data_IF_789618903924
#
_entry.id   IF_789618903924
#
_cell.length_a   1.000
_cell.length_b   1.000
_cell.length_c   1.000
_cell.angle_alpha   90.00
_cell.angle_beta   90.00
_cell.angle_gamma   90.00
#
_symmetry.space_group_name_H-M   'P 1'
#
loop_
_entity.id
_entity.type
_entity.pdbx_description
1 polymer ?
#
# COMPACT_ATOMS: atom_id res chain seq x y z
N UNK A 1 30.09 -11.04 -18.70
CA UNK A 1 30.62 -10.93 -17.50
C UNK A 1 30.25 -12.63 -16.76
N UNK A 2 31.11 -13.19 -16.13
CA UNK A 2 30.68 -14.54 -15.54
C UNK A 2 29.73 -14.18 -14.37
N UNK A 3 28.69 -14.97 -13.97
CA UNK A 3 27.78 -14.54 -12.79
C UNK A 3 28.53 -14.76 -11.48
N UNK A 4 28.88 -13.84 -10.36
CA UNK A 4 29.52 -13.97 -9.17
C UNK A 4 28.40 -14.64 -8.46
N UNK A 5 29.20 -15.60 -7.71
CA UNK A 5 28.53 -16.19 -6.19
C UNK A 5 27.95 -15.33 -5.20
N UNK A 6 26.82 -15.61 -5.19
CA UNK A 6 26.36 -14.39 -3.91
C UNK A 6 26.73 -15.13 -2.69
N UNK A 7 26.75 -15.87 -2.72
CA UNK A 7 27.54 -16.95 -0.88
C UNK A 7 28.72 -15.50 -0.64
N UNK A 8 29.59 -15.21 -1.67
CA UNK A 8 30.76 -14.40 -1.55
C UNK A 8 30.97 -13.00 -1.15
N UNK A 9 29.62 -12.81 -1.66
CA UNK A 9 29.25 -11.50 -1.51
C UNK A 9 28.39 -11.13 0.10
N UNK A 10 27.25 -12.40 0.40
CA UNK A 10 26.30 -12.28 1.47
C UNK A 10 26.84 -13.79 2.24
N UNK A 11 27.61 -13.75 2.82
CA UNK A 11 28.65 -14.64 3.47
C UNK A 11 27.56 -15.46 4.69
N UNK A 12 26.82 -14.68 4.95
CA UNK A 12 25.77 -15.16 6.42
C UNK A 12 24.35 -14.69 5.89
N UNK A 13 23.71 -15.24 4.86
CA UNK A 13 22.74 -15.49 4.45
C UNK A 13 22.29 -16.64 4.56
N UNK A 14 20.70 -17.59 4.44
CA UNK A 14 20.55 -18.52 4.26
C UNK A 14 20.63 -18.69 3.21
N UNK A 15 20.50 -20.53 2.43
CA UNK A 15 20.61 -20.90 1.13
C UNK A 15 19.28 -20.40 0.62
N UNK A 16 18.33 -20.65 1.13
CA UNK A 16 17.27 -19.90 0.40
C UNK A 16 16.89 -18.57 0.25
N UNK A 17 17.33 -18.05 1.06
CA UNK A 17 18.21 -16.46 0.31
C UNK A 17 18.71 -16.31 -0.45
N UNK A 18 19.51 -16.73 -0.78
CA UNK A 18 20.35 -16.52 -1.63
C UNK A 18 19.65 -17.26 -3.31
N UNK A 19 19.23 -18.18 -2.79
CA UNK A 19 18.34 -18.99 -4.09
C UNK A 19 17.33 -18.25 -4.61
N UNK A 20 16.25 -18.10 -3.61
CA UNK A 20 15.42 -16.91 -4.06
C UNK A 20 15.98 -15.48 -5.07
N UNK A 21 17.19 -14.48 -4.23
CA UNK A 21 18.01 -13.41 -4.38
C UNK A 21 18.18 -14.24 -6.15
N UNK A 22 18.79 -15.19 -6.58
CA UNK A 22 19.81 -15.69 -7.32
C UNK A 22 18.49 -16.15 -8.94
N UNK A 23 17.32 -15.83 -8.33
CA UNK A 23 16.09 -15.99 -9.57
C UNK A 23 15.50 -14.89 -9.89
N UNK A 24 15.46 -13.44 -8.79
CA UNK A 24 15.04 -12.45 -8.62
C UNK A 24 16.50 -11.80 -10.00
N UNK A 25 17.63 -11.85 -9.75
CA UNK A 25 18.81 -10.80 -10.14
C UNK A 25 18.78 -11.64 -11.50
N UNK A 26 18.01 -12.25 -12.18
CA UNK A 26 17.86 -12.85 -13.68
C UNK A 26 17.96 -11.61 -14.23
N UNK A 27 19.23 -11.35 -15.42
CA UNK A 27 19.37 -10.50 -16.34
C UNK A 27 18.52 -9.95 -17.26
N UNK A 28 17.75 -11.46 -18.06
CA UNK A 28 17.05 -11.68 -19.02
C UNK A 28 15.33 -11.42 -17.81
N UNK A 29 14.74 -10.74 -18.59
CA UNK A 29 13.18 -10.66 -17.44
C UNK A 29 12.54 -11.77 -18.00
N UNK A 30 12.54 -12.59 -18.83
CA UNK A 30 11.97 -13.82 -19.02
C UNK A 30 12.29 -15.13 -18.48
N UNK A 31 13.52 -14.80 -17.80
CA UNK A 31 14.61 -15.77 -17.00
C UNK A 31 14.05 -15.34 -15.29
N UNK A 32 13.10 -14.36 -14.95
CA UNK A 32 13.53 -13.54 -13.93
C UNK A 32 11.97 -14.49 -13.19
N UNK A 33 12.34 -14.89 -11.85
CA UNK A 33 11.01 -15.67 -11.33
C UNK A 33 9.52 -14.44 -11.22
N UNK A 34 8.74 -14.90 -11.30
CA UNK A 34 7.41 -14.11 -11.41
C UNK A 34 7.34 -13.93 -9.66
N UNK A 35 6.55 -12.83 -9.59
CA UNK A 35 5.80 -12.40 -8.51
C UNK A 35 5.21 -13.23 -7.33
N UNK A 36 4.14 -14.03 -8.22
CA UNK A 36 3.11 -15.34 -7.87
C UNK A 36 3.92 -16.67 -7.56
N UNK A 37 5.34 -16.85 -8.12
CA UNK A 37 6.07 -18.11 -7.77
C UNK A 37 7.32 -17.70 -6.55
N UNK A 38 7.55 -16.29 -6.80
CA UNK A 38 8.61 -16.04 -5.43
C UNK A 38 8.14 -15.59 -4.15
N UNK A 39 6.43 -15.52 -4.25
CA UNK A 39 5.92 -15.50 -2.83
C UNK A 39 5.24 -16.88 -2.46
N UNK A 40 5.46 -18.15 -3.65
CA UNK A 40 5.97 -19.35 -2.93
C UNK A 40 6.75 -20.35 -2.74
N UNK A 41 7.81 -19.35 -2.39
CA UNK A 41 9.30 -19.82 -2.17
C UNK A 41 9.29 -19.93 -0.87
N UNK A 42 10.13 -21.23 -0.30
CA UNK A 42 10.24 -21.42 1.21
C UNK A 42 10.88 -20.48 1.89
N UNK A 43 11.59 -19.42 1.05
CA UNK A 43 12.18 -18.29 2.14
C UNK A 43 11.22 -17.39 2.85
N UNK A 44 10.15 -17.06 2.17
CA UNK A 44 9.37 -15.93 2.57
C UNK A 44 7.46 -16.92 3.04
N UNK A 45 7.98 -17.79 3.26
CA UNK A 45 6.74 -19.04 3.58
C UNK A 45 6.30 -18.64 4.94
N UNK A 46 7.09 -17.84 5.85
CA UNK A 46 7.22 -17.55 7.73
C UNK A 46 6.32 -16.11 7.31
N UNK A 47 6.14 -15.42 6.40
CA UNK A 47 5.29 -14.75 6.33
C UNK A 47 4.34 -14.27 5.40
N UNK A 48 3.75 -15.05 5.01
CA UNK A 48 2.91 -15.52 3.88
C UNK A 48 1.73 -15.41 4.33
N UNK A 49 0.86 -14.75 3.59
CA UNK A 49 -0.45 -14.16 3.64
C UNK A 49 -1.63 -13.80 2.31
N UNK A 50 -1.87 -15.37 2.07
CA UNK A 50 -2.85 -15.06 1.19
C UNK A 50 -3.83 -14.98 1.24
N UNK A 51 -4.66 -14.65 2.65
CA UNK A 51 -6.03 -13.55 2.06
C UNK A 51 -6.11 -11.99 2.28
N UNK A 52 -4.51 -11.53 2.43
CA UNK A 52 -4.01 -10.45 2.03
C UNK A 52 -3.34 -10.08 1.16
N UNK A 53 -2.90 -10.91 0.17
CA UNK A 53 -2.33 -10.86 -1.45
C UNK A 53 -3.20 -11.30 -2.16
N UNK A 54 -4.15 -9.83 -2.48
CA UNK A 54 -5.52 -10.16 -3.47
C UNK A 54 -4.42 -9.71 -4.54
N UNK A 55 -5.15 -10.61 -5.74
CA UNK A 55 -4.99 -9.93 -7.07
C UNK A 55 -5.92 -8.73 -7.44
N UNK A 56 -5.78 -7.54 -8.54
CA UNK A 56 -6.37 -6.51 -8.69
C UNK A 56 -7.48 -7.26 -9.99
N UNK A 57 -9.06 -7.11 -9.93
CA UNK A 57 -9.86 -7.88 -10.44
C UNK A 57 -9.77 -7.34 -12.01
N UNK A 58 -8.75 -5.98 -12.44
CA UNK A 58 -8.48 -5.68 -13.64
C UNK A 58 -7.26 -4.90 -14.00
N UNK A 59 -7.07 -5.56 -15.47
CA UNK A 59 -5.75 -4.46 -15.65
C UNK A 59 -5.46 -3.27 -15.26
N UNK A 60 -4.71 -2.49 -14.96
CA UNK A 60 -4.48 -1.06 -14.50
C UNK A 60 -3.85 -0.43 -16.25
N UNK A 61 -4.72 -0.12 -17.02
CA UNK A 61 -4.18 0.33 -18.33
C UNK A 61 -3.88 2.33 -18.11
N UNK A 62 -3.03 2.57 -18.96
CA UNK A 62 -2.68 3.80 -18.99
C UNK A 62 -3.91 4.68 -19.66
N UNK A 63 -4.59 5.76 -19.31
CA UNK A 63 -5.85 5.84 -19.91
C UNK A 63 -5.06 6.52 -21.31
N UNK A 64 -6.62 7.16 -22.34
CA UNK A 64 -5.79 7.80 -23.71
C UNK A 64 -5.57 8.53 -23.57
N UNK A 65 -6.20 9.40 -22.13
CA UNK A 65 -5.87 10.98 -21.98
C UNK A 65 -4.83 11.29 -21.35
N UNK A 66 -4.32 10.26 -20.80
CA UNK A 66 -2.85 10.38 -20.05
C UNK A 66 -1.87 10.25 -20.84
N UNK A 67 -1.80 9.37 -21.79
CA UNK A 67 -1.30 9.18 -23.18
C UNK A 67 -0.97 10.76 -23.96
N UNK A 68 -2.11 11.03 -24.20
CA UNK A 68 -2.17 12.29 -24.59
C UNK A 68 -1.40 13.47 -23.96
N UNK A 69 -1.59 13.50 -22.87
CA UNK A 69 -1.13 14.71 -22.29
C UNK A 69 0.35 15.24 -21.95
N UNK A 70 1.25 16.15 -22.34
CA UNK A 70 1.82 16.97 -23.27
C UNK A 70 2.87 17.93 -22.22
N UNK A 71 1.79 18.84 -21.68
CA UNK A 71 1.99 19.82 -21.19
C UNK A 71 1.49 19.93 -19.37
N UNK A 72 2.21 20.74 -19.03
CA UNK A 72 1.95 20.95 -17.40
C UNK A 72 -0.01 21.07 -17.21
N UNK A 73 -0.06 21.93 -17.99
CA UNK A 73 -1.49 22.05 -18.13
C UNK A 73 -2.24 20.98 -18.32
N UNK A 74 -2.01 20.05 -19.38
CA UNK A 74 -2.87 18.81 -19.65
C UNK A 74 -2.87 18.25 -18.22
N UNK A 75 -1.73 17.90 -17.64
CA UNK A 75 -1.75 17.16 -16.51
C UNK A 75 -2.61 18.21 -15.24
N UNK A 76 -2.12 19.12 -15.29
CA UNK A 76 -3.35 20.14 -14.05
C UNK A 76 -4.90 19.60 -14.25
N UNK A 77 -5.57 19.46 -15.69
CA UNK A 77 -6.78 19.16 -16.08
C UNK A 77 -7.11 17.93 -15.77
N UNK A 78 -6.04 16.81 -15.75
CA UNK A 78 -6.29 15.32 -15.76
C UNK A 78 -6.37 15.38 -13.95
N UNK A 79 -5.71 15.98 -13.32
CA UNK A 79 -5.40 15.45 -12.05
C UNK A 79 -6.72 16.69 -11.49
N UNK A 80 -7.09 17.60 -11.78
CA UNK A 80 -8.06 18.27 -10.94
C UNK A 80 -9.44 17.52 -11.53
N UNK A 81 -9.79 16.87 -12.34
CA UNK A 81 -10.66 16.02 -13.22
C UNK A 81 -11.40 14.45 -12.00
N UNK A 82 -9.38 13.80 -11.64
CA UNK A 82 -9.49 12.99 -11.04
C UNK A 82 -10.30 13.53 -9.78
N UNK A 83 -9.62 14.39 -8.91
CA UNK A 83 -9.89 14.84 -7.50
C UNK A 83 -11.75 15.15 -7.15
N UNK A 84 -12.67 15.49 -8.74
CA UNK A 84 -13.96 16.16 -8.89
C UNK A 84 -14.11 14.74 -8.52
N UNK A 85 -14.00 13.14 -9.52
CA UNK A 85 -14.77 12.26 -9.58
C UNK A 85 -14.09 11.28 -8.14
N UNK A 86 -13.08 11.66 -7.59
CA UNK A 86 -13.02 10.98 -6.25
C UNK A 86 -14.05 11.53 -5.17
N UNK A 87 -14.00 12.81 -5.10
CA UNK A 87 -15.22 13.77 -4.20
C UNK A 87 -16.84 12.99 -4.36
N UNK A 88 -17.30 13.33 -5.48
CA UNK A 88 -18.00 12.59 -6.18
C UNK A 88 -18.29 11.25 -5.48
N UNK A 89 -17.55 10.19 -5.87
CA UNK A 89 -17.77 9.21 -5.21
C UNK A 89 -17.58 8.63 -3.76
N UNK A 90 -16.66 9.81 -3.57
CA UNK A 90 -16.76 9.68 -2.00
C UNK A 90 -18.07 10.00 -1.02
N UNK A 91 -18.66 11.30 -1.58
CA UNK A 91 -20.19 11.10 -0.87
C UNK A 91 -21.29 10.33 -1.52
N UNK A 92 -21.08 8.87 -1.91
CA UNK A 92 -21.50 7.68 -2.14
C UNK A 92 -21.45 6.64 -0.92
N UNK A 93 -19.54 6.59 -0.72
CA UNK A 93 -19.62 5.46 0.31
C UNK A 93 -19.76 5.76 1.77
N UNK A 94 -20.02 7.38 2.68
CA UNK A 94 -20.69 7.64 3.49
C UNK A 94 -21.84 7.18 3.58
N UNK A 95 -22.64 6.62 2.91
CA UNK A 95 -23.95 5.89 3.14
C UNK A 95 -24.04 4.11 3.19
N UNK A 96 -22.58 3.41 2.98
CA UNK A 96 -22.74 2.33 2.73
C UNK A 96 -21.90 1.67 4.28
N UNK A 97 -21.30 2.62 4.94
CA UNK A 97 -20.60 2.29 6.31
C UNK A 97 -21.61 2.09 7.63
N UNK A 98 -22.81 2.31 7.35
CA UNK A 98 -23.76 2.16 8.46
C UNK A 98 -24.26 0.49 8.86
N UNK A 99 -23.59 -0.16 8.39
CA UNK A 99 -23.77 -2.06 8.32
C UNK A 99 -22.49 -2.34 8.49
N UNK A 100 -22.14 -2.70 9.52
CA UNK A 100 -21.69 -3.93 10.36
C UNK A 100 -21.72 -3.71 11.94
N UNK A 101 -22.55 -4.70 12.27
CA UNK A 101 -23.23 -5.03 13.93
C UNK A 101 -21.76 -5.58 15.13
N UNK A 102 -21.26 -4.40 15.38
CA UNK A 102 -20.47 -4.98 16.53
C UNK A 102 -20.90 -3.24 17.53
N UNK A 103 -21.58 -3.07 17.97
CA UNK A 103 -22.39 -1.91 18.88
C UNK A 103 -22.74 -2.51 20.14
N UNK A 104 -22.39 -3.70 20.57
CA UNK A 104 -22.35 -4.26 21.59
C UNK A 104 -21.54 -4.95 22.61
N UNK A 105 -20.36 -4.64 22.24
CA UNK A 105 -19.18 -5.11 22.95
C UNK A 105 -18.30 -4.67 23.47
N UNK A 106 -18.41 -2.96 23.16
CA UNK A 106 -16.89 -1.69 24.13
C UNK A 106 -18.37 -0.60 24.80
N UNK A 107 -18.82 -0.91 25.74
CA UNK A 107 -19.75 -0.06 26.09
C UNK A 107 -18.98 -0.29 27.60
N UNK A 108 -17.82 0.75 28.08
CA UNK A 108 -17.96 1.35 29.36
C UNK A 108 -16.82 2.17 29.26
N UNK A 109 -16.65 3.15 30.10
CA UNK A 109 -15.72 3.88 30.66
C UNK A 109 -14.83 5.11 29.82
N UNK A 110 -15.10 5.70 29.28
CA UNK A 110 -14.16 7.36 29.36
C UNK A 110 -15.08 8.09 28.81
N UNK A 111 -16.09 8.38 29.91
CA UNK A 111 -16.97 9.90 29.81
C UNK A 111 -16.48 11.05 30.48
N UNK A 112 -15.30 11.48 30.58
CA UNK A 112 -14.87 13.22 31.04
C UNK A 112 -14.24 13.80 29.93
N UNK A 113 -15.37 14.18 29.07
CA UNK A 113 -14.93 15.60 28.20
C UNK A 113 -14.11 16.35 29.16
N UNK A 114 -12.72 16.29 28.94
CA UNK A 114 -12.50 17.66 29.76
C UNK A 114 -12.70 19.62 28.84
N UNK A 115 -13.64 19.82 29.73
CA UNK A 115 -14.03 21.06 29.47
C UNK A 115 -12.50 22.41 29.66
N UNK A 116 -12.54 22.37 28.43
CA UNK A 116 -10.83 23.54 28.03
C UNK A 116 -11.11 25.22 28.22
N UNK A 117 -12.62 25.33 28.76
CA UNK A 117 -12.87 26.71 29.36
C UNK A 117 -11.89 27.14 30.57
N UNK A 118 -11.17 26.25 31.01
CA UNK A 118 -9.86 26.41 32.29
C UNK A 118 -8.92 26.53 31.87
N UNK A 119 -8.24 26.47 30.80
CA UNK A 119 -6.99 26.45 30.19
C UNK A 119 -6.64 27.15 29.89
N UNK A 120 -4.87 27.77 30.03
CA UNK A 120 -3.83 28.76 30.49
C UNK A 120 -3.66 28.65 28.57
N UNK A 121 -3.44 30.06 28.19
CA UNK A 121 -3.14 30.40 26.78
C UNK A 121 -1.42 29.68 26.82
N UNK A 122 -0.81 29.58 27.95
CA UNK A 122 0.69 28.51 27.42
C UNK A 122 0.13 27.13 27.10
N UNK A 123 -1.43 26.36 27.74
CA UNK A 123 -1.64 25.53 27.48
C UNK A 123 -2.34 25.26 25.81
N UNK A 124 -3.11 26.42 25.77
CA UNK A 124 -3.71 25.87 24.19
C UNK A 124 -2.85 25.73 23.16
N UNK A 125 -1.51 26.13 23.37
CA UNK A 125 -0.10 26.76 22.35
C UNK A 125 -0.03 25.03 22.13
N UNK A 126 0.15 24.37 23.40
CA UNK A 126 0.79 22.51 22.84
C UNK A 126 -0.05 22.13 22.16
N UNK A 127 -1.10 22.07 21.75
CA UNK A 127 -2.55 21.49 21.54
C UNK A 127 -2.61 22.00 20.10
N UNK A 128 -1.75 22.72 19.83
CA UNK A 128 -1.81 22.95 17.78
C UNK A 128 -0.44 22.90 17.30
#
# INVERSE_FOLDING_TARGET
>A
MPRVDFFTILPNASAEAVDLLGKMLALDPDDRISVSVALEHPYVQECRYPEGEPIADHIVEVDASEEAAVTLDDWRELIWEEIQIFNASSSHRDSLDNFDSTSTLFKEQDSSAVDKSDWSDEELRKVI
#
